data_IF_106877237277
#
_entry.id   IF_106877237277
#
_cell.length_a   1.000
_cell.length_b   1.000
_cell.length_c   1.000
_cell.angle_alpha   90.00
_cell.angle_beta   90.00
_cell.angle_gamma   90.00
#
_symmetry.space_group_name_H-M   'P 1'
#
loop_
_entity.id
_entity.type
_entity.pdbx_description
1 polymer ?
#
# COMPACT_ATOMS: atom_id res chain seq x y z
N UNK A 1 13.43 16.72 -8.07
CA UNK A 1 12.48 15.61 -7.33
C UNK A 1 13.68 14.98 -6.28
N UNK A 2 14.63 14.18 -6.79
CA UNK A 2 15.23 13.04 -6.24
C UNK A 2 16.37 13.56 -5.82
N UNK A 3 17.12 14.81 -5.41
CA UNK A 3 18.19 15.50 -4.45
C UNK A 3 17.28 15.66 -3.59
N UNK A 4 16.19 16.29 -3.60
CA UNK A 4 15.55 16.71 -2.32
C UNK A 4 15.57 15.28 -1.08
N UNK A 5 15.06 14.08 -1.57
CA UNK A 5 15.16 13.38 -0.40
C UNK A 5 16.84 12.69 0.21
N UNK A 6 17.81 13.12 -1.32
CA UNK A 6 19.06 12.40 -0.43
C UNK A 6 19.65 13.76 0.34
N UNK A 7 19.35 14.83 0.63
CA UNK A 7 19.75 16.00 1.54
C UNK A 7 18.93 16.48 2.56
N UNK A 8 17.71 16.29 2.81
CA UNK A 8 16.44 16.17 3.92
C UNK A 8 16.26 15.30 4.15
N UNK A 9 15.80 13.81 3.37
CA UNK A 9 14.95 13.16 4.51
C UNK A 9 15.64 11.81 4.41
N UNK A 10 16.73 11.23 4.15
CA UNK A 10 18.00 10.39 5.01
C UNK A 10 18.73 10.61 6.19
N UNK A 11 18.84 12.07 6.51
CA UNK A 11 19.43 11.95 7.67
C UNK A 11 18.23 12.04 8.55
N UNK A 12 16.64 11.77 8.25
CA UNK A 12 15.29 11.97 9.15
C UNK A 12 15.20 10.23 9.43
N UNK A 13 15.29 9.72 8.12
CA UNK A 13 15.41 8.75 7.91
C UNK A 13 16.17 7.61 8.78
N UNK A 14 17.52 8.09 8.42
CA UNK A 14 18.57 7.32 9.43
C UNK A 14 18.21 7.51 10.98
N UNK A 15 18.32 9.06 11.93
CA UNK A 15 17.74 9.27 12.91
C UNK A 15 16.34 8.50 13.50
N UNK A 16 15.71 8.23 12.65
CA UNK A 16 14.33 7.51 13.17
C UNK A 16 14.50 6.12 13.31
N UNK A 17 15.63 5.86 12.19
CA UNK A 17 15.96 4.13 12.13
C UNK A 17 17.09 4.18 13.97
N UNK A 18 17.62 5.11 13.84
CA UNK A 18 18.31 5.25 15.14
C UNK A 18 17.41 5.08 16.65
N UNK A 19 16.40 5.99 16.72
CA UNK A 19 15.46 6.13 17.32
C UNK A 19 14.70 4.96 17.82
N UNK A 20 14.32 3.85 16.40
CA UNK A 20 13.59 2.70 16.98
C UNK A 20 14.60 2.04 16.69
N UNK A 21 15.71 1.64 17.43
CA UNK A 21 17.20 0.48 17.55
C UNK A 21 17.21 1.29 19.31
N UNK A 22 17.76 2.30 19.31
CA UNK A 22 17.86 2.48 20.77
C UNK A 22 16.83 1.86 22.12
N UNK A 23 15.96 1.87 21.33
CA UNK A 23 14.60 1.50 22.55
C UNK A 23 13.53 0.39 22.36
N UNK A 24 14.42 -0.73 22.52
CA UNK A 24 13.52 -1.98 22.05
C UNK A 24 11.91 -1.86 23.04
N UNK A 25 12.69 -1.67 24.12
CA UNK A 25 12.04 -2.00 25.41
C UNK A 25 10.72 -0.97 25.61
N UNK A 26 10.90 0.68 25.17
CA UNK A 26 9.93 1.53 25.44
C UNK A 26 8.88 1.52 24.30
N UNK A 27 9.38 0.66 23.12
CA UNK A 27 8.30 0.60 22.55
C UNK A 27 7.33 -1.05 22.72
N UNK A 28 7.32 -1.38 23.29
CA UNK A 28 6.48 -2.66 23.55
C UNK A 28 5.71 -1.58 25.11
N UNK A 29 6.54 -0.79 25.64
CA UNK A 29 5.40 -0.16 26.97
C UNK A 29 4.53 1.01 26.64
N UNK A 30 5.26 1.99 25.83
CA UNK A 30 4.33 2.88 24.90
C UNK A 30 3.56 2.76 23.49
N UNK A 31 2.10 2.70 24.12
CA UNK A 31 1.73 3.17 23.07
C UNK A 31 0.69 2.01 22.15
N UNK A 32 0.05 1.00 22.79
CA UNK A 32 -1.18 0.56 22.60
C UNK A 32 -1.89 1.16 21.66
N UNK A 33 -1.79 1.31 20.38
CA UNK A 33 -2.47 2.06 19.71
C UNK A 33 -4.07 1.52 20.13
N UNK A 34 -4.92 1.96 20.65
CA UNK A 34 -6.65 1.90 20.80
C UNK A 34 -7.41 2.17 19.82
N UNK A 35 -8.03 1.51 19.07
CA UNK A 35 -9.05 1.93 17.84
C UNK A 35 -10.72 2.18 19.08
N UNK A 36 -9.88 3.82 19.80
CA UNK A 36 -11.10 4.97 20.52
C UNK A 36 -11.94 5.33 19.46
N UNK A 37 -11.32 5.35 18.05
CA UNK A 37 -11.72 6.75 17.12
C UNK A 37 -11.35 6.76 16.10
N UNK A 38 -12.07 5.83 15.20
CA UNK A 38 -12.05 5.54 13.01
C UNK A 38 -12.93 5.98 12.42
N UNK A 39 -12.75 6.53 11.07
CA UNK A 39 -13.58 6.37 10.42
C UNK A 39 -13.24 5.23 9.00
N UNK A 40 -14.62 4.90 8.96
CA UNK A 40 -14.33 3.80 7.36
C UNK A 40 -15.00 4.71 6.17
N UNK A 41 -14.17 4.60 5.36
CA UNK A 41 -14.48 5.35 3.67
C UNK A 41 -14.57 4.35 3.12
N UNK A 42 -15.39 4.18 2.47
CA UNK A 42 -15.84 3.10 1.37
C UNK A 42 -15.55 4.19 -0.32
N UNK A 43 -14.39 4.13 -0.76
CA UNK A 43 -14.19 4.61 -2.33
C UNK A 43 -14.84 4.08 -3.20
N UNK A 44 -16.36 4.17 -4.17
CA UNK A 44 -16.58 4.43 -4.79
C UNK A 44 -15.69 4.55 -6.42
N UNK A 45 -15.26 3.82 -6.86
CA UNK A 45 -14.29 3.58 -8.12
C UNK A 45 -14.93 2.68 -9.79
N UNK A 46 -16.77 3.07 -9.27
CA UNK A 46 -17.39 1.99 -10.42
C UNK A 46 -18.31 1.59 -10.02
N UNK A 47 -18.85 1.48 -9.02
CA UNK A 47 -20.55 0.90 -8.13
C UNK A 47 -21.32 1.55 -8.93
N UNK A 48 -22.40 0.71 -9.49
CA UNK A 48 -23.24 0.61 -9.79
C UNK A 48 -24.53 1.45 -8.65
N UNK A 49 -25.85 2.19 -9.30
CA UNK A 49 -26.22 2.86 -8.12
C UNK A 49 -27.00 1.72 -7.17
N UNK A 50 -27.43 0.92 -7.85
CA UNK A 50 -27.69 -0.07 -6.90
C UNK A 50 -27.04 -0.95 -5.90
N UNK A 51 -25.66 -0.73 -6.46
CA UNK A 51 -24.66 -1.14 -5.54
C UNK A 51 -24.52 0.49 -4.06
N UNK A 52 -24.30 1.66 -4.41
CA UNK A 52 -24.27 2.80 -4.02
C UNK A 52 -25.46 2.82 -3.06
N UNK A 53 -26.98 2.43 -3.04
CA UNK A 53 -27.86 2.90 -2.04
C UNK A 53 -27.57 1.11 -1.04
N UNK A 54 -26.88 -0.08 -1.71
CA UNK A 54 -26.87 -1.04 -1.01
C UNK A 54 -26.03 -0.68 0.07
N UNK A 55 -24.86 -0.07 -0.40
CA UNK A 55 -23.68 0.06 0.37
C UNK A 55 -23.87 1.46 2.11
N UNK A 56 -24.91 2.53 1.25
CA UNK A 56 -25.44 3.48 1.97
C UNK A 56 -26.37 3.07 3.18
N UNK A 57 -27.35 2.21 2.74
CA UNK A 57 -28.12 1.31 3.75
C UNK A 57 -27.45 -0.07 4.42
N UNK A 58 -26.51 -0.41 4.85
CA UNK A 58 -26.00 -1.68 5.16
C UNK A 58 -24.44 -1.45 5.70
N UNK A 59 -23.86 -0.30 5.32
CA UNK A 59 -22.08 0.70 5.78
C UNK A 59 -22.40 1.44 6.70
N UNK A 60 -21.63 0.76 7.72
CA UNK A 60 -21.31 1.97 8.90
C UNK A 60 -20.14 3.00 8.36
N UNK A 61 -19.81 3.18 7.14
CA UNK A 61 -19.19 4.36 6.22
C UNK A 61 -19.53 5.38 5.92
N UNK A 62 -18.59 6.25 5.41
CA UNK A 62 -18.54 7.28 4.53
C UNK A 62 -18.53 6.65 3.10
N UNK A 63 -19.13 6.57 2.37
CA UNK A 63 -19.31 6.65 1.03
C UNK A 63 -18.76 7.84 0.04
N UNK A 64 -17.22 7.80 -0.57
CA UNK A 64 -17.16 8.73 -1.26
C UNK A 64 -16.79 8.26 -2.68
N UNK A 65 -16.91 9.33 -3.86
CA UNK A 65 -17.07 8.72 -5.28
C UNK A 65 -15.56 9.46 -5.80
N UNK A 66 -14.86 9.02 -5.99
CA UNK A 66 -13.54 9.25 -6.66
C UNK A 66 -13.76 9.72 -8.04
N UNK A 67 -13.73 10.45 -8.28
CA UNK A 67 -13.86 11.32 -9.62
C UNK A 67 -12.57 11.52 -10.60
N UNK A 68 -12.81 10.49 -11.25
CA UNK A 68 -11.47 9.67 -12.04
C UNK A 68 -11.20 10.58 -13.10
N UNK A 69 -12.53 11.63 -13.96
CA UNK A 69 -12.37 12.15 -14.71
C UNK A 69 -11.62 13.20 -14.50
N UNK A 70 -11.35 14.00 -13.22
CA UNK A 70 -10.45 14.81 -13.27
C UNK A 70 -9.02 14.76 -13.75
N UNK A 71 -8.82 13.38 -13.70
CA UNK A 71 -7.19 12.91 -13.64
C UNK A 71 -7.06 11.95 -15.38
N UNK A 72 -5.57 12.38 -15.41
CA UNK A 72 -5.20 11.65 -17.06
C UNK A 72 -6.04 10.45 -17.12
N UNK A 73 -6.15 10.55 -18.48
CA UNK A 73 -6.81 9.22 -18.84
C UNK A 73 -6.18 7.74 -18.79
N UNK A 74 -5.12 7.12 -18.42
CA UNK A 74 -4.95 6.09 -17.54
C UNK A 74 -5.29 5.60 -16.24
N UNK A 75 -5.49 6.91 -15.42
CA UNK A 75 -6.13 6.72 -13.81
C UNK A 75 -7.53 6.21 -14.19
N UNK A 76 -8.11 7.05 -15.15
CA UNK A 76 -9.88 5.99 -15.30
C UNK A 76 -9.92 4.51 -15.69
N UNK A 77 -8.94 4.38 -16.01
CA UNK A 77 -8.72 2.66 -16.54
C UNK A 77 -8.75 2.01 -14.87
N UNK A 78 -9.66 1.56 -14.44
CA UNK A 78 -9.41 0.96 -12.77
C UNK A 78 -8.53 -0.52 -12.70
N UNK A 79 -8.16 -1.21 -13.49
CA UNK A 79 -6.89 -2.01 -14.04
C UNK A 79 -5.58 -1.42 -13.99
N UNK A 80 -5.48 -0.40 -14.11
CA UNK A 80 -3.94 0.35 -13.64
C UNK A 80 -4.10 0.59 -12.53
N UNK A 81 -5.01 0.44 -11.26
CA UNK A 81 -4.53 0.40 -9.90
C UNK A 81 -4.35 2.56 -9.29
N UNK A 82 -4.12 2.91 -10.44
CA UNK A 82 -3.53 4.73 -10.18
C UNK A 82 -4.44 5.25 -9.53
N UNK A 83 -5.87 5.40 -9.34
CA UNK A 83 -6.42 5.80 -8.30
C UNK A 83 -6.22 5.16 -6.47
N UNK A 84 -5.79 3.98 -6.51
CA UNK A 84 -5.52 3.87 -5.28
C UNK A 84 -4.29 4.54 -4.32
N UNK A 85 -2.97 4.89 -5.37
CA UNK A 85 -2.20 6.32 -4.41
C UNK A 85 -2.31 7.60 -4.32
N UNK A 86 -3.73 8.16 -5.29
CA UNK A 86 -4.57 9.15 -4.92
C UNK A 86 -5.13 9.17 -4.09
N UNK A 87 -5.90 7.88 -3.53
CA UNK A 87 -6.74 8.27 -2.55
C UNK A 87 -6.25 8.08 -1.08
N UNK A 88 -4.99 7.27 -1.15
CA UNK A 88 -4.01 7.07 0.19
C UNK A 88 -3.61 8.71 0.52
N UNK A 89 -2.84 9.28 -0.20
CA UNK A 89 -2.93 10.93 -0.03
C UNK A 89 -3.87 11.77 0.47
N UNK A 90 -4.79 11.23 -0.66
CA UNK A 90 -6.37 12.06 0.23
C UNK A 90 -6.40 11.97 1.44
N UNK A 91 -6.28 10.63 2.22
CA UNK A 91 -6.65 10.40 3.27
C UNK A 91 -5.84 10.44 4.41
N UNK A 92 -4.61 10.77 3.63
CA UNK A 92 -3.44 10.87 4.71
C UNK A 92 -3.70 12.51 5.19
N UNK A 93 -4.44 13.48 4.21
CA UNK A 93 -4.92 14.53 5.02
C UNK A 93 -5.82 14.96 6.01
N UNK A 94 -6.60 13.71 6.04
CA UNK A 94 -7.74 13.56 7.04
C UNK A 94 -7.37 12.58 8.25
N UNK A 95 -6.61 11.74 7.81
CA UNK A 95 -6.24 11.20 9.12
C UNK A 95 -4.84 11.51 10.40
N UNK A 96 -5.42 11.48 11.14
CA UNK A 96 -4.69 11.92 13.03
C UNK A 96 -3.25 11.19 12.82
N UNK A 97 -3.53 9.68 13.05
CA UNK A 97 -2.63 8.72 13.45
C UNK A 97 -1.99 8.10 12.36
N UNK A 98 -2.85 6.98 11.95
CA UNK A 98 -2.96 5.97 10.54
C UNK A 98 -4.04 6.22 9.77
N UNK A 99 -3.49 5.40 8.73
CA UNK A 99 -3.90 4.83 7.28
C UNK A 99 -4.01 3.81 7.16
N UNK A 100 -5.17 3.43 7.27
CA UNK A 100 -5.30 1.84 6.99
C UNK A 100 -6.05 1.36 5.49
N UNK A 101 -5.43 1.05 4.76
CA UNK A 101 -5.66 0.59 3.33
C UNK A 101 -6.03 -1.03 3.17
N UNK A 102 -7.15 -1.12 2.47
CA UNK A 102 -7.57 -2.42 2.37
C UNK A 102 -8.30 -2.73 1.18
N UNK A 103 -8.07 -3.63 0.29
CA UNK A 103 -9.07 -3.87 -0.69
C UNK A 103 -10.20 -4.83 0.49
N UNK A 104 -11.57 -5.32 -0.76
CA UNK A 104 -12.48 -5.74 -0.30
C UNK A 104 -12.60 -6.98 0.06
N UNK A 105 -11.46 -7.85 -0.52
CA UNK A 105 -11.30 -9.23 -0.24
C UNK A 105 -10.35 -9.97 1.45
N UNK A 106 -10.15 -8.21 1.87
CA UNK A 106 -9.41 -8.58 3.19
C UNK A 106 -10.33 -9.10 4.46
N UNK A 107 -10.36 -9.46 5.22
CA UNK A 107 -10.86 -9.98 6.11
C UNK A 107 -10.00 -10.01 7.70
N UNK A 108 -10.73 -8.97 8.66
CA UNK A 108 -9.71 -9.25 9.87
C UNK A 108 -9.85 -10.29 11.01
N UNK A 109 -8.69 -10.41 11.80
CA UNK A 109 -8.88 -11.47 13.13
C UNK A 109 -8.71 -10.56 14.10
N UNK A 110 -9.23 -11.10 15.40
CA UNK A 110 -9.21 -9.67 16.57
C UNK A 110 -7.65 -8.96 16.94
N UNK A 111 -6.30 -10.25 16.47
CA UNK A 111 -5.18 -9.67 17.17
C UNK A 111 -4.68 -9.26 15.84
N UNK A 112 -5.11 -8.28 14.97
CA UNK A 112 -5.16 -7.10 13.93
C UNK A 112 -4.22 -5.72 14.71
N UNK A 113 -4.82 -5.88 15.79
CA UNK A 113 -4.53 -4.45 16.48
C UNK A 113 -3.05 -4.52 17.04
N UNK A 114 -2.05 -5.46 16.67
CA UNK A 114 -1.27 -5.63 16.62
C UNK A 114 -0.25 -4.68 15.97
N UNK A 115 -0.46 -4.98 14.71
CA UNK A 115 0.08 -4.21 13.31
C UNK A 115 -0.21 -2.73 13.08
N UNK A 116 -1.37 -2.00 14.15
CA UNK A 116 -1.38 -0.56 14.05
C UNK A 116 -0.36 -0.30 14.87
N UNK A 117 -0.32 -1.19 16.16
CA UNK A 117 1.15 -0.50 17.03
C UNK A 117 2.59 -0.92 16.66
N UNK A 118 2.53 -1.36 15.37
CA UNK A 118 3.76 -1.85 14.49
C UNK A 118 3.82 -0.70 13.69
N UNK A 119 3.02 -0.43 13.01
CA UNK A 119 2.78 0.48 11.76
C UNK A 119 2.95 2.40 12.17
N UNK A 120 2.52 2.48 13.87
CA UNK A 120 2.28 3.67 14.43
C UNK A 120 4.34 4.07 14.47
N UNK A 121 4.90 2.78 14.91
CA UNK A 121 5.96 2.72 15.81
C UNK A 121 7.11 2.78 14.21
N UNK A 122 6.75 1.85 13.70
CA UNK A 122 7.93 1.58 11.99
C UNK A 122 7.80 2.15 10.94
N UNK A 123 6.50 2.72 10.99
CA UNK A 123 6.06 3.63 9.90
C UNK A 123 5.09 3.42 8.47
N UNK A 124 5.09 2.00 8.63
CA UNK A 124 3.95 1.19 8.07
C UNK A 124 4.26 -0.11 8.00
N UNK A 125 3.06 -1.05 7.78
CA UNK A 125 3.06 -2.49 7.59
C UNK A 125 2.68 -2.90 6.04
N UNK A 126 3.46 -3.50 5.59
CA UNK A 126 2.70 -3.81 3.96
C UNK A 126 2.85 -5.32 4.32
N UNK A 127 2.19 -6.37 3.09
CA UNK A 127 2.20 -7.60 3.08
C UNK A 127 3.39 -8.16 2.32
N UNK A 128 3.98 -8.92 2.17
CA UNK A 128 4.91 -9.38 1.16
C UNK A 128 4.36 -10.22 0.64
N UNK A 129 4.63 -10.68 -0.78
CA UNK A 129 3.91 -11.92 -1.44
C UNK A 129 5.39 -13.25 -0.78
N UNK A 130 4.37 -14.34 -0.68
CA UNK A 130 5.37 -15.74 0.22
C UNK A 130 6.16 -16.43 -1.37
N UNK A 131 5.55 -16.31 -2.32
CA UNK A 131 6.24 -17.41 -3.18
C UNK A 131 7.09 -16.78 -3.98
N UNK A 132 8.18 -16.41 -3.30
CA UNK A 132 9.10 -15.81 -3.84
C UNK A 132 9.20 -15.06 -4.86
N UNK A 133 8.14 -13.65 -5.16
CA UNK A 133 7.68 -12.86 -6.32
C UNK A 133 8.79 -11.94 -5.67
N UNK A 134 9.70 -11.25 -6.89
CA UNK A 134 10.33 -10.34 -6.31
C UNK A 134 10.14 -9.00 -7.25
N UNK A 135 10.28 -7.79 -6.82
CA UNK A 135 9.96 -7.00 -7.40
C UNK A 135 10.19 -6.41 -8.98
N UNK A 136 11.29 -6.82 -9.28
CA UNK A 136 12.14 -6.71 -11.11
C UNK A 136 11.45 -7.33 -11.94
N UNK A 137 10.64 -9.08 -11.53
CA UNK A 137 10.20 -9.63 -12.24
C UNK A 137 8.52 -8.95 -12.62
N UNK A 138 8.43 -8.19 -11.52
CA UNK A 138 6.87 -7.86 -11.65
C UNK A 138 6.33 -6.54 -11.56
N UNK A 139 7.44 -5.35 -12.38
CA UNK A 139 7.27 -4.59 -12.70
C UNK A 139 8.18 -4.50 -13.52
N UNK A 140 7.20 -3.38 -14.71
CA UNK A 140 7.90 -3.59 -15.90
C UNK A 140 9.22 -2.41 -16.53
N UNK A 141 9.99 -2.52 -17.08
CA UNK A 141 11.49 -1.29 -17.38
C UNK A 141 11.17 -0.31 -17.41
N UNK A 142 9.39 0.03 -17.93
CA UNK A 142 9.43 1.51 -18.19
C UNK A 142 9.35 1.95 -16.87
N UNK A 143 8.68 1.46 -16.14
CA UNK A 143 8.59 2.11 -14.35
C UNK A 143 9.86 2.38 -13.94
N UNK A 144 10.84 1.15 -14.06
CA UNK A 144 12.37 1.03 -13.48
C UNK A 144 12.72 2.54 -14.12
N UNK A 145 12.65 2.99 -15.37
CA UNK A 145 13.37 3.57 -16.93
C UNK A 145 12.85 5.42 -16.09
N UNK A 146 11.70 5.33 -15.39
CA UNK A 146 10.78 6.62 -14.88
C UNK A 146 10.93 7.07 -13.87
N UNK A 147 11.36 5.64 -12.86
CA UNK A 147 11.97 6.34 -11.39
C UNK A 147 13.41 6.46 -11.11
N UNK A 148 14.34 6.40 -12.36
CA UNK A 148 15.56 6.00 -12.75
C UNK A 148 16.52 4.67 -11.41
N UNK A 149 15.78 3.68 -11.91
CA UNK A 149 16.47 2.97 -11.19
C UNK A 149 16.62 1.90 -11.71
N UNK A 150 17.49 1.11 -11.30
CA UNK A 150 18.29 -0.15 -11.65
C UNK A 150 17.30 -1.42 -11.21
N UNK A 151 16.92 -2.02 -11.92
CA UNK A 151 16.21 -3.01 -11.64
C UNK A 151 17.13 -4.24 -11.03
N UNK A 152 18.25 -4.33 -11.42
CA UNK A 152 19.49 -5.29 -10.72
C UNK A 152 19.66 -4.96 -8.94
N UNK A 153 19.47 -3.90 -8.86
CA UNK A 153 19.49 -3.30 -7.80
C UNK A 153 18.26 -3.67 -6.55
N UNK A 154 17.05 -4.48 -7.49
CA UNK A 154 16.25 -4.30 -6.43
C UNK A 154 15.56 -6.08 -6.48
N UNK A 155 16.57 -6.80 -6.96
CA UNK A 155 16.47 -7.91 -7.04
C UNK A 155 16.64 -8.99 -5.83
N UNK A 156 16.78 -8.67 -4.59
CA UNK A 156 16.82 -8.80 -3.09
C UNK A 156 15.53 -8.67 -2.51
N UNK A 157 14.86 -7.70 -3.13
CA UNK A 157 13.51 -7.33 -2.66
C UNK A 157 11.85 -8.22 -2.80
N UNK A 158 11.35 -8.82 -2.09
CA UNK A 158 10.18 -9.51 -2.49
C UNK A 158 9.12 -8.52 -2.99
N UNK A 159 8.33 -8.85 -3.16
CA UNK A 159 7.46 -7.94 -3.66
C UNK A 159 6.30 -8.05 -2.42
N UNK A 160 6.17 -6.47 -2.40
CA UNK A 160 4.59 -6.29 -1.47
C UNK A 160 3.75 -6.27 -1.98
N UNK A 161 2.43 -6.59 -1.28
CA UNK A 161 1.20 -6.80 -2.49
C UNK A 161 0.31 -5.36 -1.67
N UNK A 162 -0.51 -5.08 -2.68
CA UNK A 162 -1.21 -3.55 -3.08
C UNK A 162 -2.74 -4.02 -2.23
N UNK A 163 -3.06 -4.89 -1.46
CA UNK A 163 -4.21 -5.20 -1.40
C UNK A 163 -4.70 -4.78 0.35
N UNK A 164 -3.37 -4.92 1.15
CA UNK A 164 -3.81 -4.56 2.57
C UNK A 164 -1.86 -3.55 3.42
N UNK A 165 -2.16 -2.88 3.63
CA UNK A 165 -1.16 -1.50 3.70
C UNK A 165 -1.74 -0.40 5.34
N UNK A 166 -0.84 -0.08 6.31
CA UNK A 166 -0.88 0.25 6.86
C UNK A 166 -0.10 1.17 7.35
N UNK A 167 0.22 2.95 7.10
CA UNK A 167 0.86 3.78 7.57
C UNK A 167 0.55 4.50 8.66
N UNK A 168 1.53 5.00 9.61
CA UNK A 168 1.43 6.03 10.09
C UNK A 168 1.12 7.52 9.17
N UNK A 169 0.33 8.39 9.93
CA UNK A 169 -0.22 9.20 9.09
C UNK A 169 0.63 10.81 9.94
N UNK A 170 1.81 11.02 8.61
CA UNK A 170 2.83 12.22 9.44
C UNK A 170 3.34 12.89 8.11
N UNK A 171 4.02 13.71 8.14
CA UNK A 171 4.29 14.88 7.11
C UNK A 171 5.55 13.76 6.67
N UNK A 172 6.52 13.07 7.40
CA UNK A 172 7.37 11.91 6.63
C UNK A 172 6.89 11.59 6.15
N UNK A 173 5.91 10.29 6.24
CA UNK A 173 5.36 8.97 4.90
C UNK A 173 4.23 10.14 4.02
N UNK A 174 4.12 11.15 4.52
CA UNK A 174 3.62 11.80 3.26
C UNK A 174 4.74 11.93 2.12
N UNK A 175 5.98 12.70 2.49
CA UNK A 175 6.75 13.19 1.76
C UNK A 175 7.49 12.34 1.14
N UNK A 176 7.85 11.03 2.05
CA UNK A 176 8.91 10.32 1.02
C UNK A 176 7.94 8.90 0.53
N UNK A 177 6.45 8.88 0.90
CA UNK A 177 5.87 7.54 -0.19
C UNK A 177 4.58 8.11 -0.59
N UNK A 178 3.54 8.53 0.23
CA UNK A 178 2.50 9.14 -0.53
C UNK A 178 2.60 9.71 -1.80
N UNK A 179 3.22 11.09 -1.45
CA UNK A 179 3.29 12.38 -2.15
C UNK A 179 4.16 11.15 -3.96
N UNK A 180 5.29 10.81 -3.51
CA UNK A 180 5.93 10.16 -4.81
C UNK A 180 5.08 8.68 -5.29
N UNK A 181 4.36 8.17 -4.71
CA UNK A 181 3.40 7.24 -5.20
C UNK A 181 2.20 7.91 -5.77
N UNK A 182 1.77 8.94 -5.34
CA UNK A 182 0.71 9.85 -5.85
C UNK A 182 1.02 10.26 -7.39
N UNK A 183 2.26 10.66 -7.57
CA UNK A 183 3.12 11.67 -8.78
C UNK A 183 3.34 10.67 -9.86
N UNK A 184 3.63 8.95 -9.41
CA UNK A 184 3.67 7.86 -10.19
C UNK A 184 2.54 7.70 -10.73
N UNK A 185 1.55 7.48 -9.89
CA UNK A 185 0.00 7.49 -9.99
C UNK A 185 -0.28 8.04 -11.40
N UNK A 186 -0.50 9.29 -11.48
CA UNK A 186 -0.46 10.47 -12.62
C UNK A 186 0.47 10.01 -13.67
N UNK A 187 1.36 9.50 -13.91
CA UNK A 187 2.28 9.69 -14.90
C UNK A 187 2.38 8.45 -15.56
N UNK A 188 1.78 7.74 -16.67
CA UNK A 188 1.83 6.49 -17.60
C UNK A 188 2.58 5.58 -17.74
N UNK A 189 3.86 6.41 -17.79
CA UNK A 189 5.22 5.75 -17.80
C UNK A 189 5.33 4.93 -16.65
N UNK A 190 5.18 5.35 -15.37
CA UNK A 190 5.59 4.89 -14.13
C UNK A 190 4.50 4.07 -13.65
N UNK A 191 3.42 4.17 -14.09
CA UNK A 191 1.87 3.58 -13.32
C UNK A 191 1.34 2.17 -14.21
N UNK A 192 1.01 2.68 -15.70
CA UNK A 192 0.78 2.21 -16.28
C UNK A 192 1.27 2.08 -17.95
N UNK A 193 2.56 1.79 -17.72
CA UNK A 193 3.36 2.04 -19.13
C UNK A 193 2.65 0.98 -20.52
N UNK A 194 1.92 0.07 -20.36
CA UNK A 194 1.45 -0.73 -21.44
C UNK A 194 -0.15 -0.90 -21.13
N UNK A 195 -1.09 -1.36 -21.79
CA UNK A 195 -2.48 -1.71 -21.96
C UNK A 195 -2.80 -2.73 -20.90
N UNK A 196 -3.23 -2.74 -19.95
CA UNK A 196 -3.46 -3.83 -18.72
C UNK A 196 -3.22 -5.50 -19.24
N UNK A 197 -3.99 -5.37 -20.11
CA UNK A 197 -4.72 -6.75 -20.66
C UNK A 197 -3.17 -7.30 -21.34
N UNK A 198 -2.21 -6.61 -21.51
CA UNK A 198 -1.01 -7.25 -22.29
C UNK A 198 0.20 -7.85 -21.03
N UNK A 199 -0.32 -7.15 -19.71
CA UNK A 199 0.50 -7.39 -18.92
C UNK A 199 0.49 -8.40 -17.04
N UNK A 200 -0.75 -8.24 -17.34
CA UNK A 200 -1.42 -8.75 -16.45
C UNK A 200 -0.96 -10.18 -15.61
N UNK A 201 -1.09 -11.19 -16.76
CA UNK A 201 -0.31 -12.15 -16.23
C UNK A 201 1.18 -12.78 -15.77
N UNK A 202 1.75 -13.59 -15.02
CA UNK A 202 3.25 -13.61 -14.30
C UNK A 202 3.49 -14.86 -14.47
N UNK A 203 3.42 -15.89 -15.26
CA UNK A 203 3.78 -16.62 -15.72
C UNK A 203 5.27 -17.33 -15.70
N UNK A 204 6.33 -16.23 -16.25
CA UNK A 204 7.45 -16.80 -16.63
C UNK A 204 8.31 -16.71 -15.31
N UNK A 205 9.46 -17.23 -15.46
CA UNK A 205 10.11 -16.80 -14.22
C UNK A 205 11.48 -15.18 -14.26
N UNK A 206 11.52 -14.80 -15.76
CA UNK A 206 11.83 -13.90 -15.85
C UNK A 206 11.73 -12.06 -15.45
N UNK A 207 12.61 -10.85 -15.23
CA UNK A 207 12.72 -9.76 -15.12
C UNK A 207 11.78 -9.46 -16.23
N UNK A 208 11.03 -8.66 -15.50
CA UNK A 208 9.83 -7.44 -16.35
C UNK A 208 8.42 -8.00 -17.14
N UNK A 209 8.55 -9.61 -16.27
CA UNK A 209 7.33 -10.79 -17.48
C UNK A 209 5.69 -9.97 -17.36
N UNK A 210 5.62 -9.08 -16.07
CA UNK A 210 4.35 -8.49 -15.96
C UNK A 210 4.43 -7.24 -15.41
N UNK A 211 3.39 -6.63 -14.61
CA UNK A 211 3.49 -5.29 -14.33
C UNK A 211 2.15 -5.31 -12.79
N UNK A 212 2.39 -5.06 -11.68
CA UNK A 212 1.53 -4.79 -10.33
C UNK A 212 1.64 -3.21 -10.40
N UNK A 213 1.77 -2.55 -11.55
CA UNK A 213 1.31 -1.42 -11.15
C UNK A 213 0.96 -0.29 -9.88
N UNK A 214 0.04 -0.27 -8.77
CA UNK A 214 0.37 0.69 -7.75
C UNK A 214 1.37 -0.43 -6.91
N UNK A 215 1.45 -1.82 -6.84
CA UNK A 215 1.99 -2.17 -6.20
C UNK A 215 3.51 -2.77 -6.38
N UNK A 216 3.98 -2.46 -7.58
CA UNK A 216 5.17 -2.14 -8.27
C UNK A 216 5.63 -1.07 -7.56
N UNK A 217 5.04 0.36 -7.88
CA UNK A 217 5.40 1.52 -7.81
C UNK A 217 6.18 1.42 -6.33
N UNK A 218 4.88 1.34 -5.17
CA UNK A 218 4.78 1.22 -4.13
C UNK A 218 6.26 0.67 -3.45
N UNK A 219 6.38 -0.96 -3.70
CA UNK A 219 7.39 -1.35 -3.84
C UNK A 219 8.96 -0.93 -4.34
N UNK A 220 9.04 -0.39 -5.30
CA UNK A 220 10.28 0.27 -5.26
C UNK A 220 10.82 1.50 -4.06
N UNK A 221 9.28 1.94 -4.26
CA UNK A 221 9.62 3.72 -3.29
C UNK A 221 9.71 2.67 -2.04
N UNK A 222 9.20 1.81 -1.36
CA UNK A 222 9.35 1.42 -0.08
C UNK A 222 10.76 0.44 -0.10
N UNK A 223 11.26 -0.47 -0.96
CA UNK A 223 12.91 -0.68 -1.07
C UNK A 223 13.94 0.48 -1.02
N UNK A 224 13.75 1.18 -1.55
CA UNK A 224 14.33 2.70 -1.56
C UNK A 224 14.57 3.51 -0.04
N UNK A 225 13.61 3.43 0.09
CA UNK A 225 13.72 3.79 1.78
C UNK A 225 14.41 3.18 2.45
N UNK A 226 14.01 2.29 2.95
CA UNK A 226 14.48 1.17 3.52
C UNK A 226 15.48 -0.18 3.66
N UNK A 227 15.88 0.19 2.01
CA UNK A 227 16.85 -1.08 2.30
C UNK A 227 16.93 -2.14 2.55
N UNK A 228 18.02 -2.75 3.21
CA UNK A 228 17.99 -4.15 3.81
C UNK A 228 17.16 -3.94 5.45
N UNK A 229 16.67 -2.75 5.76
CA UNK A 229 15.95 -2.95 6.97
C UNK A 229 14.35 -3.29 6.32
N UNK A 230 13.88 -3.22 5.22
CA UNK A 230 12.69 -3.09 4.61
C UNK A 230 11.61 -4.14 5.11
N UNK A 231 12.58 -5.78 5.51
CA UNK A 231 11.55 -6.63 6.94
C UNK A 231 11.02 -5.87 7.67
N UNK A 232 11.44 -5.07 7.98
CA UNK A 232 11.19 -4.35 9.68
C UNK A 232 9.70 -3.45 9.21
N UNK A 233 9.23 -3.18 7.93
CA UNK A 233 7.88 -2.36 7.72
C UNK A 233 7.14 -3.49 7.25
N UNK A 234 7.13 -4.75 7.23
CA UNK A 234 6.36 -5.85 6.54
C UNK A 234 5.65 -6.55 7.69
N UNK A 235 4.31 -6.85 7.33
CA UNK A 235 3.86 -7.39 8.44
C UNK A 235 4.68 -8.88 8.85
N UNK A 236 4.47 -9.40 10.03
CA UNK A 236 4.90 -10.51 10.73
C UNK A 236 4.43 -11.84 9.58
N UNK A 237 4.86 -12.79 9.85
CA UNK A 237 4.84 -14.02 8.55
C UNK A 237 3.61 -14.42 8.91
N UNK A 238 2.59 -14.41 8.30
CA UNK A 238 0.58 -14.96 8.60
C UNK A 238 1.16 -16.43 8.83
N UNK A 239 0.75 -16.62 10.28
CA UNK A 239 0.71 -18.28 10.19
C UNK A 239 -1.05 -18.65 9.97
N UNK A 240 -1.04 -19.30 8.71
CA UNK A 240 -2.23 -19.41 8.25
C UNK A 240 -3.20 -20.43 9.16
N UNK A 241 -2.59 -21.36 10.11
CA UNK A 241 -3.60 -22.20 11.11
C UNK A 241 -3.53 -21.18 12.21
N UNK A 242 -3.59 -20.12 12.42
CA UNK A 242 -3.49 -19.06 13.64
C UNK A 242 -5.04 -18.51 13.92
N UNK A 243 -4.87 -17.99 12.78
CA UNK A 243 -6.63 -16.53 12.58
C UNK A 243 -5.67 -15.73 12.95
N UNK A 244 -4.99 -15.46 12.55
CA UNK A 244 -4.22 -13.99 13.19
C UNK A 244 -3.92 -12.73 12.18
N UNK A 245 -4.34 -11.79 12.93
CA UNK A 245 -4.46 -10.53 11.62
C UNK A 245 -5.64 -10.44 10.93
N UNK A 246 -4.92 -10.96 9.79
CA UNK A 246 -6.04 -10.79 8.43
C UNK A 246 -6.19 -11.80 7.64
N UNK A 247 -6.90 -12.44 6.80
CA UNK A 247 -7.16 -13.11 5.57
C UNK A 247 -6.84 -12.61 4.19
N UNK A 248 -6.85 -12.85 3.29
CA UNK A 248 -7.18 -12.08 2.11
C UNK A 248 -7.94 -13.46 1.20
N UNK A 249 -9.66 -12.75 0.82
CA UNK A 249 -10.24 -13.83 0.25
C UNK A 249 -11.04 -13.23 -1.02
N UNK A 250 -9.81 -13.72 -2.13
CA UNK A 250 -10.22 -13.26 -3.26
C UNK A 250 -11.29 -13.82 -4.02
N UNK A 251 -12.38 -13.10 -4.64
CA UNK A 251 -13.43 -13.35 -5.48
C UNK A 251 -14.55 -14.13 -4.61
N UNK A 252 -14.43 -13.99 -2.87
CA UNK A 252 -15.51 -14.37 -2.12
C UNK A 252 -17.07 -13.79 -2.53
N UNK A 253 -17.83 -15.14 -3.08
CA UNK A 253 -18.73 -14.60 -3.12
C UNK A 253 -20.41 -14.68 -2.45
N UNK A 254 -19.85 -14.67 -1.42
CA UNK A 254 -20.57 -14.54 0.09
C UNK A 254 -20.86 -12.52 0.00
N UNK A 255 -22.59 -13.03 -0.41
CA UNK A 255 -23.35 -11.74 -0.46
C UNK A 255 -23.59 -10.84 0.77
N UNK A 256 -23.09 -11.52 1.78
CA UNK A 256 -23.72 -11.27 3.09
C UNK A 256 -22.48 -10.28 4.18
N UNK A 257 -21.64 -9.91 3.10
CA UNK A 257 -20.71 -8.94 3.49
C UNK A 257 -21.16 -7.71 4.71
N UNK A 258 -22.56 -7.45 4.81
CA UNK A 258 -23.43 -6.19 5.40
C UNK A 258 -24.67 -7.02 6.59
N UNK A 259 -24.51 -8.32 6.56
CA UNK A 259 -25.36 -9.18 7.53
C UNK A 259 -24.78 -8.78 9.06
N UNK A 260 -25.64 -8.23 10.05
CA UNK A 260 -24.79 -7.86 10.78
C UNK A 260 -24.42 -9.39 11.30
#
# INVERSE_FOLDING_TARGET
MFESLHKTVYPLLEKRMEDTKRDSNLLQQQNKVGINSYTVALFDIGLTQAEKTRVEKNCRCKLVTFKKELFPPHVQQNSCYAWKPLIVLAASQHARKLIVWQDSSVRWFPSFLDNLDRAYTAGHQVLRYLDGHRIPANTLKETFDYLHEDACGYLPYPEIQGNLHIHRSDKFNQQVLFEPWARCALEKQCMCPRPPASVLSCSSGTLHRCHRFDQSAMGLLLSRIYQKDLYKVMFQEFVWEQEKGFRVQRGNVNRNYFKP
#
